data_IF_876475885133
#
_entry.id   IF_876475885133
#
_cell.length_a   1.000
_cell.length_b   1.000
_cell.length_c   1.000
_cell.angle_alpha   90.00
_cell.angle_beta   90.00
_cell.angle_gamma   90.00
#
_symmetry.space_group_name_H-M   'P 1'
#
loop_
_entity.id
_entity.type
_entity.pdbx_description
1 polymer ?
#
# COMPACT_ATOMS: atom_id res chain seq x y z
N UNK A 1 -19.33 36.87 -0.04
CA UNK A 1 -19.67 35.22 0.04
C UNK A 1 -18.20 34.80 0.50
N UNK A 2 -17.70 34.84 2.15
CA UNK A 2 -16.11 34.01 2.38
C UNK A 2 -16.40 32.83 2.62
N UNK A 3 -15.53 32.27 1.75
CA UNK A 3 -14.94 30.99 2.01
C UNK A 3 -14.59 30.46 3.37
N UNK A 4 -14.57 29.86 4.23
CA UNK A 4 -14.43 29.58 5.64
C UNK A 4 -12.58 28.38 5.25
N UNK A 5 -11.93 28.82 5.78
CA UNK A 5 -10.71 28.06 5.26
C UNK A 5 -11.05 26.66 5.99
N UNK A 6 -10.85 25.48 5.36
CA UNK A 6 -11.29 24.21 6.23
C UNK A 6 -9.35 23.91 6.89
N UNK A 7 -9.56 23.39 8.31
CA UNK A 7 -8.76 22.79 8.94
C UNK A 7 -8.13 21.73 8.39
N UNK A 8 -7.23 21.64 7.83
CA UNK A 8 -6.35 20.18 8.08
C UNK A 8 -6.28 19.83 9.56
N UNK A 9 -6.24 18.29 9.14
CA UNK A 9 -5.91 17.06 8.26
C UNK A 9 -7.69 16.72 7.37
N UNK A 10 -7.80 17.15 6.08
CA UNK A 10 -9.07 16.63 5.26
C UNK A 10 -9.08 15.40 4.80
N UNK A 11 -10.20 14.58 5.10
CA UNK A 11 -9.99 13.28 3.84
C UNK A 11 -10.73 13.32 3.05
N UNK A 12 -9.56 13.10 1.99
CA UNK A 12 -9.86 12.68 0.43
C UNK A 12 -10.63 11.44 -0.36
N UNK A 13 -10.57 11.05 -0.71
CA UNK A 13 -10.69 9.74 -1.14
C UNK A 13 -10.58 8.57 0.02
N UNK A 14 -10.66 9.06 1.40
CA UNK A 14 -10.21 7.93 2.20
C UNK A 14 -8.43 8.47 2.31
N UNK A 15 -7.90 8.80 1.59
CA UNK A 15 -6.35 9.12 1.54
C UNK A 15 -6.72 10.62 2.86
N UNK A 16 -5.97 10.96 3.83
CA UNK A 16 -5.75 12.06 4.61
C UNK A 16 -4.69 13.12 3.82
N UNK A 17 -5.10 14.18 3.49
CA UNK A 17 -4.13 15.49 2.88
C UNK A 17 -3.33 16.45 4.10
N UNK A 18 -2.57 15.94 3.74
CA UNK A 18 -1.35 16.96 4.64
C UNK A 18 -0.72 18.09 4.24
N UNK A 19 -0.04 19.23 4.89
CA UNK A 19 0.26 20.34 4.24
C UNK A 19 2.16 19.92 4.14
N UNK A 20 2.33 18.62 4.77
CA UNK A 20 3.88 18.32 5.20
C UNK A 20 4.03 16.76 4.62
N UNK A 21 5.10 15.94 5.45
CA UNK A 21 5.88 15.40 5.27
C UNK A 21 5.02 14.20 6.00
N UNK A 22 4.71 12.83 5.61
CA UNK A 22 3.73 12.04 5.52
C UNK A 22 4.46 11.65 7.72
N UNK A 23 3.36 11.85 8.32
CA UNK A 23 3.91 11.71 9.70
C UNK A 23 3.44 10.13 10.10
N UNK A 24 4.04 9.32 11.13
CA UNK A 24 4.21 8.32 11.73
C UNK A 24 2.37 7.81 12.20
N UNK A 25 1.58 9.00 12.87
CA UNK A 25 0.30 8.44 12.67
C UNK A 25 -0.47 8.29 11.79
N UNK A 26 -0.28 8.55 10.41
CA UNK A 26 -0.83 8.78 9.33
C UNK A 26 -0.54 7.44 8.67
N UNK A 27 0.75 6.85 8.58
CA UNK A 27 1.11 5.72 8.32
C UNK A 27 0.35 4.08 9.02
N UNK A 28 -0.03 4.80 10.29
CA UNK A 28 -0.88 3.63 11.19
C UNK A 28 -2.18 3.33 11.11
N UNK A 29 -3.22 4.79 10.71
CA UNK A 29 -4.43 4.11 9.54
C UNK A 29 -3.99 3.68 8.12
N UNK A 30 -2.76 4.04 7.54
CA UNK A 30 -3.04 2.88 6.30
C UNK A 30 -2.93 1.53 6.51
N UNK A 31 -2.10 0.79 7.73
CA UNK A 31 -1.69 0.16 8.38
C UNK A 31 -2.73 -0.48 8.99
N UNK A 32 -4.00 0.07 9.66
CA UNK A 32 -4.73 0.03 10.16
C UNK A 32 -6.31 -0.96 9.41
N UNK A 33 -6.41 0.31 8.23
CA UNK A 33 -7.06 0.18 6.71
C UNK A 33 -6.61 -1.59 6.48
N UNK A 34 -5.51 -1.65 5.95
CA UNK A 34 -4.72 -2.91 5.00
C UNK A 34 -5.34 -4.25 6.08
N UNK A 35 -4.88 -3.87 7.61
CA UNK A 35 -5.22 -5.21 8.35
C UNK A 35 -6.59 -4.97 8.42
N UNK A 36 -7.76 -3.99 8.40
CA UNK A 36 -9.38 -4.59 8.66
C UNK A 36 -10.26 -5.36 7.09
N UNK A 37 -9.01 -4.54 6.50
CA UNK A 37 -9.52 -5.09 4.45
C UNK A 37 -8.91 -6.54 4.84
N UNK A 38 -7.75 -7.14 5.08
CA UNK A 38 -7.04 -8.39 5.13
C UNK A 38 -8.13 -8.98 6.74
N UNK A 39 -8.40 -8.74 7.17
CA UNK A 39 -9.50 -8.94 8.18
C UNK A 39 -10.71 -9.97 7.96
N UNK A 40 -11.42 -8.86 6.96
CA UNK A 40 -12.54 -8.77 6.85
C UNK A 40 -13.10 -9.85 6.33
N UNK A 41 -11.82 -10.25 5.29
CA UNK A 41 -12.07 -11.85 4.96
C UNK A 41 -11.98 -12.86 5.89
N UNK A 42 -13.12 -13.85 6.00
CA UNK A 42 -12.74 -15.02 6.46
C UNK A 42 -11.81 -15.85 5.97
N UNK A 43 -10.70 -15.56 6.86
CA UNK A 43 -9.37 -16.05 5.70
C UNK A 43 -9.45 -17.92 6.66
N UNK A 44 -10.38 -17.75 7.15
CA UNK A 44 -10.79 -19.53 7.37
C UNK A 44 -11.42 -20.44 6.52
N UNK A 45 -11.88 -20.00 5.17
CA UNK A 45 -12.57 -20.24 4.13
C UNK A 45 -11.77 -20.28 2.75
N UNK A 46 -11.01 -19.56 2.93
CA UNK A 46 -9.80 -19.63 1.75
C UNK A 46 -8.45 -20.13 1.39
N UNK A 47 -8.35 -20.75 0.56
CA UNK A 47 -6.84 -21.74 0.05
C UNK A 47 -5.54 -20.71 0.26
N UNK A 48 -4.64 -21.52 0.77
CA UNK A 48 -3.42 -20.53 0.34
C UNK A 48 -3.00 -20.44 -0.90
N UNK A 49 -3.39 -20.50 -1.87
CA UNK A 49 -3.36 -19.58 -3.45
C UNK A 49 -3.92 -18.57 -3.47
N UNK A 50 -5.74 -18.48 -2.95
CA UNK A 50 -6.24 -18.09 -2.72
C UNK A 50 -5.97 -16.61 -1.64
N UNK A 51 -5.43 -16.81 -0.43
CA UNK A 51 -4.68 -15.64 0.14
C UNK A 51 -4.13 -15.53 -0.86
N UNK A 52 -2.93 -15.51 -1.13
CA UNK A 52 -1.69 -14.89 -1.94
C UNK A 52 -2.13 -13.83 -2.86
N UNK A 53 -3.36 -14.07 -3.70
CA UNK A 53 -4.14 -13.65 -4.63
C UNK A 53 -4.50 -12.24 -4.32
N UNK A 54 -5.45 -12.38 -2.80
CA UNK A 54 -6.32 -11.76 -2.14
C UNK A 54 -5.62 -10.24 -1.61
N UNK A 55 -4.17 -11.29 -0.54
CA UNK A 55 -3.05 -10.00 -0.21
C UNK A 55 -2.34 -9.11 -1.67
N UNK A 56 -2.15 -10.07 -2.62
CA UNK A 56 -1.54 -9.26 -3.94
C UNK A 56 -2.72 -8.28 -4.22
N UNK A 57 -3.90 -8.28 -4.65
CA UNK A 57 -4.73 -7.63 -4.60
C UNK A 57 -5.42 -6.57 -4.03
N UNK A 58 -5.07 -6.47 -2.44
CA UNK A 58 -5.04 -6.31 -1.29
C UNK A 58 -4.15 -4.59 -1.56
N UNK A 59 -2.75 -5.39 -1.38
CA UNK A 59 -1.77 -4.80 -1.57
C UNK A 59 -1.65 -3.54 -2.66
N UNK A 60 -2.09 -3.93 -3.84
CA UNK A 60 -2.47 -3.68 -5.31
C UNK A 60 -3.16 -2.44 -5.47
N UNK A 61 -4.43 -2.52 -4.75
CA UNK A 61 -5.66 -1.55 -4.81
C UNK A 61 -4.75 -0.77 -3.68
N UNK A 62 -4.55 -1.10 -2.61
CA UNK A 62 -4.42 0.41 -1.35
C UNK A 62 -3.07 0.95 -1.58
N UNK A 63 -2.40 -0.15 -1.58
CA UNK A 63 -1.23 0.27 -1.55
C UNK A 63 -0.37 1.16 -3.25
N UNK A 64 -1.00 1.07 -3.93
CA UNK A 64 -0.87 1.49 -5.53
C UNK A 64 -1.29 3.37 -5.52
N UNK A 65 -2.55 3.61 -4.42
CA UNK A 65 -3.21 4.47 -4.41
C UNK A 65 -2.46 5.80 -3.37
N UNK A 66 -2.01 4.91 -1.94
CA UNK A 66 -1.31 5.65 -1.27
C UNK A 66 0.17 6.12 -1.93
N UNK A 67 1.39 5.17 -2.56
CA UNK A 67 2.79 5.01 -2.88
C UNK A 67 2.59 6.13 -4.40
N UNK A 68 1.55 5.74 -4.94
CA UNK A 68 1.48 7.24 -6.38
C UNK A 68 1.34 8.19 -4.85
N UNK A 69 0.69 9.17 -3.94
CA UNK A 69 0.65 10.47 -3.18
C UNK A 69 1.84 10.34 -2.79
N UNK A 70 1.93 9.35 -1.77
CA UNK A 70 3.39 9.35 -0.98
C UNK A 70 4.68 8.13 -1.02
N UNK A 71 5.85 9.01 -0.85
CA UNK A 71 6.91 8.47 0.00
C UNK A 71 6.92 7.69 0.58
N UNK A 72 6.16 6.22 1.13
CA UNK A 72 6.00 6.40 2.12
C UNK A 72 7.63 5.39 2.87
N UNK A 73 7.88 5.69 4.03
CA UNK A 73 9.14 5.00 5.14
C UNK A 73 8.97 3.88 5.04
N UNK A 74 10.38 2.98 5.30
CA UNK A 74 10.66 1.88 4.70
C UNK A 74 9.77 0.89 6.48
N UNK A 75 9.88 1.69 7.52
CA UNK A 75 9.43 0.90 8.66
C UNK A 75 7.98 0.77 8.40
N UNK A 76 7.46 1.42 7.49
CA UNK A 76 5.64 1.22 7.70
C UNK A 76 5.56 0.01 6.71
N UNK A 77 6.38 -0.22 5.35
CA UNK A 77 6.46 -1.11 4.40
C UNK A 77 6.87 -2.30 5.50
N UNK A 78 7.62 -2.47 6.01
CA UNK A 78 7.82 -3.69 6.91
C UNK A 78 6.67 -4.04 7.91
N UNK A 79 6.21 -3.13 8.62
CA UNK A 79 5.18 -3.32 9.36
C UNK A 79 4.00 -3.93 8.23
N UNK A 80 3.72 -3.81 7.34
CA UNK A 80 2.59 -3.90 6.36
C UNK A 80 2.69 -5.51 5.29
N UNK A 81 4.09 -5.78 5.43
CA UNK A 81 4.80 -6.93 5.47
C UNK A 81 5.02 -7.86 6.17
N UNK A 82 4.75 -7.90 7.75
CA UNK A 82 4.53 -8.70 8.59
C UNK A 82 2.84 -8.82 8.40
N UNK A 83 2.22 -7.93 8.33
CA UNK A 83 0.49 -8.32 8.52
C UNK A 83 0.33 -9.19 7.36
N UNK A 84 0.49 -8.59 6.46
CA UNK A 84 0.49 -9.80 4.93
C UNK A 84 1.13 -10.94 4.87
N UNK A 85 1.61 -11.23 5.71
CA UNK A 85 2.55 -12.30 5.90
C UNK A 85 1.97 -13.36 6.61
N UNK A 86 1.38 -12.96 8.11
CA UNK A 86 0.97 -13.36 9.23
C UNK A 86 -0.25 -14.00 8.82
N UNK A 87 -0.89 -13.32 7.73
CA UNK A 87 -2.07 -13.63 6.72
C UNK A 87 -2.21 -14.78 6.05
N UNK A 88 -1.36 -14.60 5.20
CA UNK A 88 -0.48 -15.40 4.37
C UNK A 88 -0.86 -16.83 5.13
N UNK A 89 0.28 -17.27 6.06
CA UNK A 89 0.18 -18.30 6.93
C UNK A 89 -0.67 -18.75 7.55
N UNK A 90 -1.16 -17.73 8.44
CA UNK A 90 -2.00 -18.21 9.65
C UNK A 90 -3.22 -17.70 9.46
N UNK A 91 -3.96 -16.82 8.53
CA UNK A 91 -5.17 -15.95 8.29
C UNK A 91 -5.53 -15.27 9.46
N UNK A 92 -6.21 -15.70 9.85
CA UNK A 92 -6.69 -15.11 11.43
C UNK A 92 -6.10 -15.53 12.65
N UNK A 93 -5.74 -16.13 12.41
CA UNK A 93 -4.20 -17.20 13.64
C UNK A 93 -3.33 -16.04 14.25
N UNK A 94 -3.14 -15.27 15.37
CA UNK A 94 -2.26 -14.65 15.87
C UNK A 94 -1.09 -15.85 15.17
N UNK A 95 0.11 -15.52 14.56
CA UNK A 95 1.37 -16.32 14.34
C UNK A 95 2.67 -15.34 13.83
N UNK A 96 3.60 -16.25 14.43
CA UNK A 96 4.65 -15.54 13.63
C UNK A 96 4.87 -16.13 12.17
N UNK A 97 4.87 -15.45 11.46
CA UNK A 97 5.47 -15.73 9.63
C UNK A 97 6.47 -16.54 9.55
N UNK A 98 6.28 -17.72 9.11
CA UNK A 98 7.41 -18.67 8.67
C UNK A 98 8.55 -18.10 7.78
N UNK A 99 8.39 -17.20 6.90
CA UNK A 99 9.20 -16.71 5.85
C UNK A 99 9.13 -14.99 6.05
N UNK A 100 10.59 -14.65 5.58
CA UNK A 100 10.52 -13.34 5.44
C UNK A 100 9.89 -12.53 4.44
N UNK A 101 9.56 -11.80 4.02
CA UNK A 101 9.15 -10.84 3.32
C UNK A 101 9.79 -10.68 1.71
N UNK A 102 11.10 -10.46 2.17
CA UNK A 102 12.02 -10.32 1.04
C UNK A 102 12.44 -12.05 0.12
N UNK A 103 11.86 -13.03 0.73
CA UNK A 103 12.51 -14.70 0.34
C UNK A 103 10.62 -14.17 -0.80
N UNK A 104 9.45 -13.38 0.16
CA UNK A 104 8.76 -13.62 -1.02
C UNK A 104 8.46 -12.61 -2.01
N UNK A 105 9.42 -11.51 -2.03
CA UNK A 105 9.14 -10.32 -2.54
C UNK A 105 10.08 -10.42 -3.73
N UNK A 106 11.25 -11.38 -3.68
CA UNK A 106 11.93 -11.95 -4.85
C UNK A 106 11.47 -12.48 -6.20
N UNK A 107 11.99 -12.09 -7.33
CA UNK A 107 11.79 -12.54 -8.35
C UNK A 107 11.29 -14.08 -8.95
N UNK A 108 10.64 -14.21 -9.36
CA UNK A 108 10.11 -15.96 -9.49
C UNK A 108 11.04 -17.08 -10.44
N UNK A 109 12.01 -16.35 -10.72
CA UNK A 109 13.77 -17.36 -11.05
C UNK A 109 14.04 -17.92 -10.17
N UNK A 110 13.59 -18.19 -8.76
CA UNK A 110 14.08 -18.83 -7.68
C UNK A 110 12.94 -19.73 -7.22
N UNK A 111 12.17 -19.75 -7.62
CA UNK A 111 10.66 -20.69 -7.18
C UNK A 111 9.71 -19.96 -5.43
N UNK A 112 10.00 -19.11 -5.73
CA UNK A 112 9.21 -17.39 -5.08
C UNK A 112 8.27 -16.94 -5.30
N UNK A 113 7.56 -16.48 -4.71
CA UNK A 113 5.79 -16.32 -4.67
C UNK A 113 5.84 -15.40 -5.70
N UNK A 114 6.73 -14.72 -5.98
CA UNK A 114 6.94 -13.07 -7.33
C UNK A 114 6.07 -12.00 -6.73
N UNK A 115 6.10 -11.46 -5.49
CA UNK A 115 5.62 -10.50 -4.72
C UNK A 115 6.37 -8.80 -4.97
N UNK A 116 6.20 -7.66 -5.63
CA UNK A 116 6.92 -6.47 -5.91
C UNK A 116 7.43 -6.38 -4.69
N UNK A 117 8.73 -6.12 -4.12
CA UNK A 117 9.35 -5.31 -3.37
C UNK A 117 8.43 -3.73 -3.38
N UNK A 118 7.91 -3.64 -2.61
CA UNK A 118 7.14 -2.26 -2.14
C UNK A 118 7.76 -1.29 -2.02
N UNK A 119 8.97 -0.87 -1.58
CA UNK A 119 9.57 -0.07 -1.68
C UNK A 119 10.22 0.57 -2.97
N UNK A 120 10.68 -0.75 -4.16
CA UNK A 120 11.04 -0.25 -5.42
C UNK A 120 9.85 0.17 -6.38
N UNK A 121 8.39 -0.45 -6.03
CA UNK A 121 7.32 -0.31 -6.40
C UNK A 121 6.73 1.14 -6.14
N UNK A 122 7.33 1.76 -5.06
CA UNK A 122 6.79 2.66 -3.97
C UNK A 122 7.18 4.10 -5.09
N UNK A 123 8.74 3.91 -5.45
CA UNK A 123 9.29 4.83 -6.69
C UNK A 123 9.10 4.56 -8.14
N UNK A 124 8.83 3.77 -8.54
CA UNK A 124 7.96 3.34 -9.99
C UNK A 124 6.44 3.99 -9.93
N UNK A 125 5.94 3.94 -8.73
CA UNK A 125 4.47 4.41 -8.63
C UNK A 125 4.62 6.12 -8.85
N UNK A 126 4.93 6.61 -8.15
CA UNK A 126 5.36 8.29 -7.94
C UNK A 126 5.94 8.85 -9.21
N UNK A 127 7.20 8.03 -9.51
CA UNK A 127 7.63 8.14 -11.15
C UNK A 127 6.81 8.32 -12.33
N UNK A 128 5.65 7.18 -12.36
CA UNK A 128 4.63 6.96 -13.45
C UNK A 128 3.56 8.16 -13.06
N UNK A 129 3.47 8.97 -12.10
CA UNK A 129 2.53 9.61 -11.47
C UNK A 129 3.83 11.20 -11.96
N UNK A 130 4.42 11.46 -11.92
CA UNK A 130 5.00 12.34 -12.11
C UNK A 130 5.30 12.62 -13.43
N UNK A 131 5.90 11.67 -13.91
CA UNK A 131 5.47 11.54 -15.82
C UNK A 131 4.03 11.81 -16.12
N UNK A 132 2.99 11.53 -15.46
CA UNK A 132 1.44 11.57 -15.92
C UNK A 132 1.08 13.04 -16.08
N UNK A 133 1.34 13.58 -14.57
CA UNK A 133 1.34 14.94 -14.17
C UNK A 133 2.34 15.96 -15.28
N UNK A 134 3.28 15.60 -15.95
CA UNK A 134 4.54 16.31 -16.27
C UNK A 134 4.04 16.31 -17.79
N UNK A 135 3.31 15.13 -18.38
CA UNK A 135 2.77 14.85 -19.97
C UNK A 135 1.39 15.77 -19.68
N UNK A 136 0.71 15.49 -19.35
CA UNK A 136 -0.73 16.22 -18.70
C UNK A 136 -0.17 17.80 -19.27
N UNK A 137 0.56 18.40 -18.17
CA UNK A 137 1.11 20.19 -18.51
C UNK A 137 1.27 19.85 -19.72
N UNK A 138 2.04 19.70 -20.28
CA UNK A 138 2.54 20.42 -21.71
C UNK A 138 1.68 20.07 -22.45
N UNK A 139 0.26 19.19 -21.89
CA UNK A 139 -0.83 19.43 -23.19
C UNK A 139 -1.63 20.61 -23.07
N UNK A 140 -1.56 21.40 -21.80
CA UNK A 140 -2.74 22.49 -21.54
C UNK A 140 -1.63 23.87 -21.94
N UNK A 141 -0.50 23.86 -22.17
CA UNK A 141 0.22 25.26 -23.09
C UNK A 141 0.39 25.43 -24.61
N UNK A 142 -0.51 24.14 -25.34
CA UNK A 142 -0.70 24.25 -26.94
C UNK A 142 -2.10 24.50 -26.95
N UNK A 143 -2.41 25.43 -27.01
CA UNK A 143 -4.03 26.06 -27.62
C UNK A 143 -4.25 27.26 -27.47
#
# INVERSE_FOLDING_TARGET
MGFKEGCFPVHYLGLPIFDGKLNSKECEILVDKITSRVCSWRANKVSFAGRLQLVSSVIYSDMQLWMSIFISPRKVLDNIHKICSNFLWHGDGSGSAKVSWDILANSKKEGELGLKDLSTWNVECFARLLWLIFMLGGSFSVA
#
